data_IF_356118308451
#
_entry.id   IF_356118308451
#
_cell.length_a   1.000
_cell.length_b   1.000
_cell.length_c   1.000
_cell.angle_alpha   90.00
_cell.angle_beta   90.00
_cell.angle_gamma   90.00
#
_symmetry.space_group_name_H-M   'P 1'
#
loop_
_entity.id
_entity.type
_entity.pdbx_description
1 polymer ?
#
# COMPACT_ATOMS: atom_id res chain seq x y z
N UNK A 1 9.41 4.07 -2.99
CA UNK A 1 7.84 3.21 -3.21
C UNK A 1 8.53 2.14 -3.91
N UNK A 2 7.18 1.48 -3.44
CA UNK A 2 7.14 -0.12 -3.31
C UNK A 2 6.11 -0.52 -4.25
N UNK A 3 6.26 -0.98 -5.43
CA UNK A 3 5.67 -2.43 -5.76
C UNK A 3 5.03 -3.41 -5.40
N UNK A 4 3.92 -3.28 -5.07
CA UNK A 4 3.12 -4.65 -4.22
C UNK A 4 2.25 -5.23 -5.08
N UNK A 5 2.29 -6.34 -5.12
CA UNK A 5 1.12 -7.40 -5.65
C UNK A 5 0.02 -8.04 -4.56
N UNK A 6 -1.17 -7.37 -5.07
CA UNK A 6 -2.39 -7.81 -4.33
C UNK A 6 -3.32 -8.79 -5.06
N UNK A 7 -4.15 -9.63 -4.43
CA UNK A 7 -5.00 -10.39 -5.15
C UNK A 7 -5.71 -9.77 -6.53
N UNK A 8 -6.06 -8.29 -5.89
CA UNK A 8 -6.86 -7.82 -7.22
C UNK A 8 -5.72 -7.07 -8.27
N UNK A 9 -4.13 -6.95 -7.84
CA UNK A 9 -3.54 -7.11 -9.20
C UNK A 9 -2.01 -6.00 -8.64
N UNK A 10 -1.74 -5.39 -9.12
CA UNK A 10 -0.18 -4.66 -8.61
C UNK A 10 -0.18 -3.25 -8.65
N UNK A 11 -0.23 -2.59 -7.47
CA UNK A 11 0.04 -1.30 -7.07
C UNK A 11 1.27 -0.67 -6.71
N UNK A 12 1.58 0.69 -6.83
CA UNK A 12 2.83 1.07 -6.37
C UNK A 12 1.84 1.92 -5.53
N UNK A 13 2.80 1.89 -4.05
CA UNK A 13 2.42 2.19 -3.19
C UNK A 13 3.46 2.65 -2.40
N UNK A 14 3.91 3.75 -1.56
CA UNK A 14 4.48 4.42 -0.66
C UNK A 14 5.43 3.00 0.27
N UNK A 15 6.27 3.35 0.76
CA UNK A 15 7.10 2.17 1.34
C UNK A 15 6.82 2.09 2.66
N UNK A 16 5.92 3.65 3.21
CA UNK A 16 5.83 4.06 4.73
C UNK A 16 4.08 3.02 4.94
N UNK A 17 3.46 2.63 3.58
CA UNK A 17 3.02 1.35 4.13
C UNK A 17 2.81 0.43 4.02
N UNK A 18 4.09 -0.20 4.07
CA UNK A 18 4.86 -1.71 4.21
C UNK A 18 5.04 -1.56 5.35
N UNK A 19 4.66 -2.85 5.96
CA UNK A 19 4.95 -3.38 7.41
C UNK A 19 6.32 -3.22 6.85
N UNK A 20 6.95 -3.58 8.60
CA UNK A 20 8.35 -4.00 8.52
C UNK A 20 8.27 -5.45 8.22
N UNK A 21 8.04 -6.50 8.04
CA UNK A 21 7.72 -7.71 7.58
C UNK A 21 7.37 -7.90 6.04
N UNK A 22 7.49 -7.00 5.22
CA UNK A 22 6.84 -6.69 3.88
C UNK A 22 6.15 -7.78 3.62
N UNK A 23 4.75 -8.01 4.43
CA UNK A 23 4.36 -9.27 4.43
C UNK A 23 2.97 -8.64 3.94
N UNK A 24 2.76 -7.50 4.64
CA UNK A 24 1.43 -6.83 5.25
C UNK A 24 1.83 -5.70 4.77
N UNK A 25 0.93 -4.76 3.86
CA UNK A 25 0.47 -3.15 3.55
C UNK A 25 -0.62 -2.67 4.37
N UNK A 26 -0.52 -1.38 5.21
CA UNK A 26 -1.54 -0.69 5.20
C UNK A 26 -2.26 -0.08 4.39
N UNK A 27 -3.44 -0.30 4.20
CA UNK A 27 -4.12 0.48 2.70
C UNK A 27 -5.68 1.20 3.28
N UNK A 28 -5.33 2.08 2.90
CA UNK A 28 -6.81 2.81 3.46
C UNK A 28 -7.85 2.87 2.70
N UNK A 29 -8.79 2.61 3.45
CA UNK A 29 -10.52 2.12 3.05
C UNK A 29 -10.77 3.38 2.25
N UNK A 30 -10.55 3.51 1.07
CA UNK A 30 -11.24 4.68 0.82
C UNK A 30 -11.69 4.24 -1.10
N UNK A 31 -11.90 5.07 -1.59
CA UNK A 31 -12.27 4.87 -2.92
C UNK A 31 -11.23 5.28 -3.83
N UNK A 32 -11.23 4.16 -4.99
CA UNK A 32 -9.87 4.08 -6.04
C UNK A 32 -9.19 5.60 -6.16
N UNK A 33 -10.02 6.74 -6.80
CA UNK A 33 -9.53 8.55 -6.90
C UNK A 33 -8.81 8.68 -5.50
N UNK A 34 -9.47 8.38 -4.59
CA UNK A 34 -8.82 8.67 -3.43
C UNK A 34 -7.67 7.94 -2.89
N UNK A 35 -7.27 6.57 -3.07
CA UNK A 35 -6.33 5.86 -2.81
C UNK A 35 -4.84 6.16 -3.63
N UNK A 36 -5.19 6.57 -5.40
CA UNK A 36 -4.29 7.06 -6.19
C UNK A 36 -3.92 8.54 -5.18
N UNK A 37 -4.65 9.64 -4.86
CA UNK A 37 -3.98 10.52 -3.75
C UNK A 37 -3.21 10.15 -2.73
N UNK A 38 -3.48 9.49 -2.26
CA UNK A 38 -3.45 9.27 -1.00
C UNK A 38 -1.75 8.48 -1.55
N UNK A 39 -1.79 7.77 -2.37
CA UNK A 39 -0.15 7.17 -2.93
C UNK A 39 0.71 8.33 -3.34
N UNK A 40 0.10 9.22 -3.93
CA UNK A 40 0.62 10.22 -4.74
C UNK A 40 1.34 11.66 -3.55
N UNK A 41 0.22 11.61 -2.63
CA UNK A 41 0.61 12.69 -1.39
C UNK A 41 1.57 11.70 -0.37
N UNK A 42 1.66 10.23 -0.67
CA UNK A 42 2.81 9.38 0.13
C UNK A 42 2.04 10.09 2.05
N UNK A 43 0.84 9.57 1.89
CA UNK A 43 -0.09 9.97 3.00
C UNK A 43 0.30 8.62 4.20
N UNK A 44 0.52 9.26 5.08
CA UNK A 44 1.10 8.60 6.52
C UNK A 44 -0.21 7.44 6.37
N UNK A 45 0.39 6.20 6.72
CA UNK A 45 -0.44 5.39 7.42
C UNK A 45 -1.22 5.28 8.67
N UNK A 46 -2.62 5.53 9.08
CA UNK A 46 -3.26 5.89 10.28
C UNK A 46 -3.97 4.39 10.90
N UNK A 47 -4.59 4.80 11.90
CA UNK A 47 -5.00 3.42 13.26
C UNK A 47 -6.41 2.75 12.10
N UNK A 48 -7.23 3.80 11.24
CA UNK A 48 -8.14 3.54 10.50
C UNK A 48 -8.15 2.78 9.18
N UNK A 49 -6.69 2.38 8.61
CA UNK A 49 -6.41 2.02 7.47
C UNK A 49 -6.46 0.13 7.81
N UNK A 50 -6.81 -0.73 6.65
CA UNK A 50 -6.85 -1.81 6.90
C UNK A 50 -5.68 -2.59 6.20
N UNK A 51 -5.11 -3.87 6.92
CA UNK A 51 -4.16 -4.54 6.58
C UNK A 51 -4.27 -5.91 5.18
N UNK A 52 -4.03 -4.91 4.10
CA UNK A 52 -3.92 -5.73 3.07
C UNK A 52 -2.93 -6.83 3.10
N UNK A 53 -2.72 -8.27 2.74
CA UNK A 53 -2.11 -9.29 2.73
C UNK A 53 -1.30 -8.97 1.03
N UNK A 54 0.23 -9.34 1.54
CA UNK A 54 0.98 -8.72 0.24
C UNK A 54 1.51 -10.14 -0.39
N UNK A 55 1.13 -10.49 -1.59
CA UNK A 55 1.23 -11.45 -1.87
C UNK A 55 2.76 -11.31 -2.52
N UNK A 56 3.11 -10.56 -2.80
CA UNK A 56 4.50 -10.51 -3.45
C UNK A 56 4.93 -8.92 -3.72
N UNK A 57 6.44 -8.46 -3.33
CA UNK A 57 6.57 -7.34 -3.88
C UNK A 57 7.51 -7.35 -4.96
N UNK A 58 7.34 -6.50 -6.42
CA UNK A 58 8.41 -6.76 -7.32
C UNK A 58 9.42 -5.67 -7.16
N UNK A 59 9.24 -4.73 -6.34
CA UNK A 59 10.10 -3.62 -6.00
C UNK A 59 10.39 -3.04 -5.01
N UNK A 60 11.20 -2.33 -4.42
CA UNK A 60 11.49 -1.06 -3.75
C UNK A 60 12.59 -0.06 -4.16
N UNK A 61 11.88 1.35 -4.56
CA UNK A 61 12.73 2.46 -4.94
C UNK A 61 12.59 3.32 -3.80
#
# INVERSE_FOLDING_TARGET
YSIVKFNDGIFGIPTIWLSADKKKCYWPPYNKRKILKAISKTEEPNENWEFLNVIQIFGTA
#
